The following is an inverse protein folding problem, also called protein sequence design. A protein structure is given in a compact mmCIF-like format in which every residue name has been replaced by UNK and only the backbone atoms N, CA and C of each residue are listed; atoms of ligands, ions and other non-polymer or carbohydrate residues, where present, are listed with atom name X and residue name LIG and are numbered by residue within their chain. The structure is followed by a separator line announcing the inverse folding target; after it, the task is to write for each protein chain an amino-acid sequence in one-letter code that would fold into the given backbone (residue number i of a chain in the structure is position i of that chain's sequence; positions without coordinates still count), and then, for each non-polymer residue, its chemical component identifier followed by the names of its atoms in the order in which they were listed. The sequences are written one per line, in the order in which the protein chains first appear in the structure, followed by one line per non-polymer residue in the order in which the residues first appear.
data_IF_891960690439
#
_entry.id   IF_891960690439
#
_cell.length_a   1.000
_cell.length_b   1.000
_cell.length_c   1.000
_cell.angle_alpha   90.00
_cell.angle_beta   90.00
_cell.angle_gamma   90.00
#
_symmetry.space_group_name_H-M   'P 1'
#
loop_
_entity.id
_entity.type
_entity.pdbx_description
1 polymer ?
#
# COMPACT_ATOMS: atom_id res chain seq x y z
N UNK A 1 8.48 -21.14 -12.19
CA UNK A 1 7.40 -22.81 -12.73
C UNK A 1 5.97 -22.04 -12.76
N UNK A 2 4.77 -21.59 -13.61
CA UNK A 2 3.59 -21.06 -13.72
C UNK A 2 2.47 -22.01 -12.76
N UNK A 3 3.00 -23.26 -12.31
CA UNK A 3 2.08 -23.98 -11.77
C UNK A 3 2.03 -24.84 -12.65
N UNK A 4 1.14 -26.11 -12.72
CA UNK A 4 -0.03 -27.04 -13.40
C UNK A 4 -0.99 -25.86 -13.07
N UNK A 5 -1.82 -26.16 -13.94
CA UNK A 5 -3.37 -25.59 -14.16
C UNK A 5 -4.47 -25.95 -13.11
N UNK A 6 -5.03 -25.43 -11.88
CA UNK A 6 -5.86 -25.76 -10.86
C UNK A 6 -7.23 -25.26 -11.48
N UNK A 7 -7.72 -25.92 -10.91
CA UNK A 7 -9.35 -25.85 -11.35
C UNK A 7 -9.71 -24.01 -10.17
N UNK A 8 -10.21 -23.54 -10.93
CA UNK A 8 -10.68 -22.00 -10.36
C UNK A 8 -12.20 -23.05 -9.57
N UNK A 9 -12.48 -22.29 -8.62
CA UNK A 9 -12.68 -22.72 -7.14
C UNK A 9 -12.94 -21.88 -6.00
N UNK A 10 -14.01 -21.59 -5.22
CA UNK A 10 -14.32 -21.33 -3.62
C UNK A 10 -12.76 -21.15 -2.98
N UNK A 11 -12.35 -22.70 -2.77
CA UNK A 11 -11.10 -23.53 -2.01
C UNK A 11 -9.98 -22.22 -2.46
N UNK A 12 -10.06 -22.91 -4.27
CA UNK A 12 -8.50 -22.24 -4.65
C UNK A 12 -8.35 -20.20 -4.47
N UNK A 13 -9.84 -19.53 -4.39
CA UNK A 13 -9.83 -18.39 -4.00
C UNK A 13 -9.29 -17.48 -2.54
N UNK A 14 -9.81 -18.95 -1.71
CA UNK A 14 -9.66 -18.31 -0.55
C UNK A 14 -8.05 -18.85 -0.01
N UNK A 15 -7.11 -20.00 -0.61
CA UNK A 15 -6.15 -20.12 -0.47
C UNK A 15 -5.12 -19.32 -0.93
N UNK A 16 -5.30 -18.82 -2.33
CA UNK A 16 -4.50 -17.71 -3.33
C UNK A 16 -4.86 -16.21 -2.50
N UNK A 17 -5.83 -15.65 -1.74
CA UNK A 17 -5.98 -14.76 -0.84
C UNK A 17 -4.98 -14.33 0.41
N UNK A 18 -5.08 -16.23 0.76
CA UNK A 18 -4.68 -16.23 2.59
C UNK A 18 -2.78 -16.49 1.55
N UNK A 19 -2.01 -16.52 0.93
CA UNK A 19 -1.30 -16.45 0.24
C UNK A 19 -0.50 -14.92 -0.23
N UNK A 20 -1.55 -14.22 -0.95
CA UNK A 20 -1.75 -13.03 -1.23
C UNK A 20 -1.49 -11.90 0.32
N UNK A 21 -2.29 -12.24 1.39
CA UNK A 21 -1.93 -11.62 2.51
C UNK A 21 -0.37 -11.67 3.22
N UNK A 22 -0.09 -13.30 3.69
CA UNK A 22 1.19 -13.26 3.84
C UNK A 22 2.12 -12.60 3.22
N UNK A 23 2.20 -12.78 1.91
CA UNK A 23 3.15 -12.09 1.35
C UNK A 23 2.87 -10.36 1.55
N UNK A 24 2.17 -10.03 1.25
CA UNK A 24 1.70 -8.63 1.60
C UNK A 24 2.32 -7.69 3.16
N UNK A 25 1.61 -9.20 4.48
CA UNK A 25 2.71 -9.05 5.42
C UNK A 25 3.63 -8.86 5.58
N UNK A 26 4.82 -9.74 4.43
CA UNK A 26 6.14 -9.79 4.86
C UNK A 26 6.81 -8.77 4.58
N UNK A 27 6.34 -7.81 3.23
CA UNK A 27 6.64 -6.59 2.67
C UNK A 27 6.47 -5.75 3.90
N UNK A 28 5.26 -5.76 4.37
CA UNK A 28 5.40 -4.13 5.34
C UNK A 28 6.30 -4.53 6.40
N UNK A 29 6.42 -5.77 6.66
CA UNK A 29 7.67 -6.11 8.21
C UNK A 29 9.03 -5.91 7.45
N UNK A 30 9.26 -6.24 6.15
CA UNK A 30 10.40 -5.46 5.42
C UNK A 30 10.39 -3.69 5.39
N UNK A 31 9.41 -3.22 5.06
CA UNK A 31 9.25 -1.68 4.72
C UNK A 31 9.31 -1.38 6.65
N UNK A 32 9.15 -1.64 7.27
CA UNK A 32 9.59 -1.02 8.78
C UNK A 32 10.42 -1.12 9.14
N UNK A 33 11.23 -2.55 8.47
CA UNK A 33 12.77 -2.50 9.01
C UNK A 33 13.67 -1.45 8.25
N UNK A 34 13.13 -1.33 6.99
CA UNK A 34 13.79 -0.56 6.39
C UNK A 34 13.77 1.17 6.78
N UNK A 35 12.69 1.31 7.07
CA UNK A 35 12.26 2.69 7.51
C UNK A 35 12.66 3.01 9.05
N UNK A 36 13.32 1.65 10.26
CA UNK A 36 13.86 2.05 11.02
C UNK A 36 15.09 2.17 10.98
N UNK A 37 15.48 1.88 9.89
CA UNK A 37 17.18 1.71 9.38
C UNK A 37 17.52 0.50 9.78
N UNK A 38 17.22 -0.91 10.39
CA UNK A 38 17.88 -1.89 10.61
C UNK A 38 18.35 -2.80 9.68
N UNK A 39 17.88 -3.00 8.25
CA UNK A 39 17.96 -3.42 7.50
C UNK A 39 18.55 -2.28 6.05
N UNK A 40 19.50 -2.96 4.89
CA UNK A 40 19.74 -2.17 4.23
C UNK A 40 19.57 -2.70 3.17
N UNK A 41 18.45 -1.74 2.94
CA UNK A 41 17.94 -1.69 0.82
C UNK A 41 16.26 -2.96 0.77
N UNK A 42 15.85 -2.84 -0.47
CA UNK A 42 15.23 -3.44 -0.88
C UNK A 42 15.23 -4.50 -2.03
N UNK A 43 14.55 -5.13 -1.83
CA UNK A 43 14.41 -6.28 -3.30
C UNK A 43 13.97 -5.24 -4.57
N UNK A 44 14.81 -5.77 -5.55
CA UNK A 44 14.68 -4.38 -6.97
C UNK A 44 13.14 -4.30 -7.66
N UNK A 45 12.52 -5.34 -7.17
CA UNK A 45 10.63 -5.03 -7.45
C UNK A 45 10.32 -4.56 -6.61
N UNK A 46 10.33 -4.23 -5.18
CA UNK A 46 9.80 -3.59 -4.67
C UNK A 46 9.64 -2.15 -4.85
N UNK A 47 9.05 -1.30 -4.86
CA UNK A 47 9.26 0.39 -4.80
C UNK A 47 9.67 0.40 -3.13
N UNK A 48 9.70 1.36 -3.13
CA UNK A 48 10.52 2.19 -1.47
C UNK A 48 9.13 2.60 -0.76
N UNK A 49 9.04 2.41 0.47
CA UNK A 49 8.14 2.90 1.39
C UNK A 49 7.69 3.71 1.39
N UNK A 50 6.77 4.74 1.43
CA UNK A 50 5.64 5.99 1.70
C UNK A 50 6.23 7.06 2.80
N UNK A 51 6.89 7.93 2.68
CA UNK A 51 6.71 8.48 4.31
C UNK A 51 5.88 9.67 4.73
N UNK A 52 5.89 9.95 5.72
CA UNK A 52 5.63 10.78 6.20
C UNK A 52 5.89 12.24 5.17
N UNK A 53 4.98 13.22 5.20
CA UNK A 53 5.47 14.57 4.37
C UNK A 53 5.28 14.38 2.52
N UNK A 54 5.42 12.70 2.07
CA UNK A 54 5.81 13.06 0.89
C UNK A 54 4.41 12.97 0.04
N UNK A 55 4.41 13.59 -1.09
CA UNK A 55 3.38 13.86 -2.10
C UNK A 55 3.14 12.79 -2.99
N UNK A 56 1.29 12.63 -3.11
CA UNK A 56 0.85 11.34 -3.30
C UNK A 56 -0.12 11.05 -4.14
N UNK A 57 -0.67 10.68 -4.70
CA UNK A 57 -1.72 10.62 -5.42
C UNK A 57 -2.91 9.61 -4.39
N UNK A 58 -4.39 9.75 -4.23
CA UNK A 58 -4.68 8.56 -3.66
C UNK A 58 -6.52 8.54 -4.35
N UNK A 59 -7.55 7.19 -4.06
CA UNK A 59 -8.86 7.98 -4.63
C UNK A 59 -9.36 7.82 -3.09
N UNK A 60 -10.14 8.93 -3.22
CA UNK A 60 -10.34 9.52 -1.74
C UNK A 60 -11.73 8.76 -1.61
N UNK A 61 -11.75 8.34 0.15
CA UNK A 61 -12.83 7.15 0.25
C UNK A 61 -14.47 7.42 -0.08
N UNK A 62 -14.88 8.71 -0.11
CA UNK A 62 -16.35 9.43 -0.17
C UNK A 62 -16.33 9.14 -1.60
N UNK A 63 -15.70 10.26 -2.40
CA UNK A 63 -15.49 10.44 -3.65
C UNK A 63 -15.59 9.65 -4.48
N UNK A 64 -14.37 8.80 -4.35
CA UNK A 64 -14.14 7.97 -5.29
C UNK A 64 -13.72 8.36 -6.22
N UNK A 65 -13.47 9.58 -6.29
CA UNK A 65 -12.08 10.43 -7.15
C UNK A 65 -10.59 10.58 -6.70
N UNK A 66 -10.02 10.39 -7.84
CA UNK A 66 -8.45 10.36 -7.66
C UNK A 66 -8.07 12.04 -7.27
N UNK A 67 -7.13 12.25 -6.36
CA UNK A 67 -6.66 13.85 -6.20
C UNK A 67 -5.90 13.33 -5.19
N UNK A 68 -4.96 14.27 -5.16
CA UNK A 68 -3.37 14.99 -4.79
C UNK A 68 -3.11 14.72 -3.57
N UNK A 69 -2.44 14.68 -2.49
CA UNK A 69 -2.21 14.71 -1.39
C UNK A 69 -1.29 15.04 -0.56
N UNK A 70 -0.75 14.92 0.53
CA UNK A 70 0.65 14.68 1.52
C UNK A 70 0.24 13.68 2.52
N UNK A 71 0.86 13.11 2.81
CA UNK A 71 1.26 11.93 3.76
C UNK A 71 1.40 12.98 5.19
N UNK A 72 0.01 12.35 6.05
CA UNK A 72 0.41 12.84 7.31
C UNK A 72 0.87 11.05 8.37
N UNK A 73 0.66 10.65 7.77
CA UNK A 73 0.49 9.21 9.23
C UNK A 73 0.87 8.14 8.18
N UNK A 74 1.37 7.26 8.67
CA UNK A 74 2.15 5.60 8.08
C UNK A 74 1.54 5.16 8.97
N UNK A 75 0.33 4.50 9.18
CA UNK A 75 -0.47 3.26 10.30
C UNK A 75 -0.84 1.44 9.27
N UNK A 76 0.89 1.18 9.81
CA UNK A 76 0.75 -0.20 9.24
C UNK A 76 0.53 -0.62 7.59
N UNK A 77 -1.27 -0.62 7.75
CA UNK A 77 -1.60 -0.78 6.36
C UNK A 77 -2.41 0.62 5.52
N UNK A 78 -2.70 1.55 6.40
CA UNK A 78 -3.18 2.87 5.95
C UNK A 78 -2.43 3.81 5.89
N UNK A 79 -2.36 4.80 5.25
CA UNK A 79 -2.17 6.15 5.20
C UNK A 79 -3.07 6.95 5.32
N UNK A 80 -2.68 7.75 6.48
CA UNK A 80 -3.63 9.44 6.27
C UNK A 80 -2.72 10.77 5.17
N UNK A 81 -4.31 10.94 4.69
CA UNK A 81 -3.56 11.70 3.42
C UNK A 81 -4.14 13.14 3.68
N UNK A 82 -3.55 13.72 3.70
CA UNK A 82 -3.69 15.72 3.80
C UNK A 82 -4.44 15.78 1.92
N UNK A 83 -5.74 15.54 2.00
CA UNK A 83 -6.03 16.45 0.39
C UNK A 83 -5.90 17.54 0.10
N UNK A 84 -5.55 18.12 -1.02
CA UNK A 84 -4.92 19.18 -1.79
C UNK A 84 -6.15 20.29 -1.59
N UNK A 85 -7.30 19.66 -1.98
CA UNK A 85 -8.58 20.19 -1.98
C UNK A 85 -9.25 19.94 -0.53
N UNK A 86 -9.23 21.58 -0.08
CA UNK A 86 -9.43 21.67 1.29
C UNK A 86 -11.02 20.90 2.02
N UNK A 87 -11.89 20.95 0.95
CA UNK A 87 -13.04 20.62 1.17
C UNK A 87 -13.53 18.96 1.55
N UNK A 88 -12.07 18.39 0.68
CA UNK A 88 -11.78 16.75 1.03
C UNK A 88 -11.03 16.69 2.41
N UNK A 89 -9.94 17.84 2.86
CA UNK A 89 -10.26 17.40 3.97
C UNK A 89 -8.79 16.26 4.46
N UNK A 90 -8.78 14.93 5.44
CA UNK A 90 -7.97 14.60 6.01
C UNK A 90 -8.78 13.27 5.90
N UNK A 91 -8.35 12.17 5.24
CA UNK A 91 -9.17 11.19 5.18
C UNK A 91 -7.90 9.84 5.32
N UNK A 92 -8.94 8.46 5.50
CA UNK A 92 -7.82 7.19 5.66
C UNK A 92 -7.67 6.50 4.31
N UNK A 93 -6.89 6.30 3.65
CA UNK A 93 -6.86 5.65 2.76
C UNK A 93 -5.71 4.11 2.53
N UNK A 94 -6.14 3.45 1.87
CA UNK A 94 -5.36 2.08 2.05
C UNK A 94 -4.64 2.01 1.14
N UNK A 95 -4.58 2.87 -0.09
CA UNK A 95 -3.44 2.80 -1.37
C UNK A 95 -2.99 4.09 -1.84
N UNK A 96 -2.29 4.61 -1.78
CA UNK A 96 -1.51 5.65 -2.34
C UNK A 96 -0.76 5.15 -3.31
N UNK A 97 -0.52 6.06 -4.25
CA UNK A 97 0.85 5.80 -5.59
C UNK A 97 2.16 7.34 -5.22
N UNK A 98 2.74 7.23 -5.50
CA UNK A 98 3.42 7.98 -6.27
C UNK A 98 3.54 9.13 -7.23
N UNK A 99 3.83 10.34 -7.12
CA UNK A 99 3.37 11.04 -8.12
C UNK A 99 4.44 10.82 -9.00
N UNK A 100 4.77 10.77 -10.12
CA UNK A 100 5.79 10.42 -11.13
C UNK A 100 6.58 11.98 -11.89
#
# INVERSE_FOLDING_TARGET
SLGRPRRFSEQFLIEEKHKLNQYRESVRSHYAEVLAGTKEGLPADLAQPLIVGQRVIAIHPKTREIHDGSILTVDHCRYRVQFDHHELGVEFVMVCFLLL
#
